data_IF_365929362576
#
_entry.id   IF_365929362576
#
_cell.length_a   1.000
_cell.length_b   1.000
_cell.length_c   1.000
_cell.angle_alpha   90.00
_cell.angle_beta   90.00
_cell.angle_gamma   90.00
#
_symmetry.space_group_name_H-M   'P 1'
#
loop_
_entity.id
_entity.type
_entity.pdbx_description
1 polymer ?
#
# COMPACT_ATOMS: atom_id res chain seq x y z
N UNK A 1 4.55 -0.47 -14.29
CA UNK A 1 4.17 -0.71 -12.95
C UNK A 1 5.01 0.04 -12.07
N UNK A 2 6.00 -0.44 -11.80
CA UNK A 2 6.47 -0.23 -9.93
C UNK A 2 7.16 0.72 -10.31
N UNK A 3 8.38 1.21 -11.66
CA UNK A 3 8.77 2.52 -11.98
C UNK A 3 7.85 3.31 -11.74
N UNK A 4 6.58 3.20 -11.70
CA UNK A 4 5.99 5.10 -11.92
C UNK A 4 5.10 5.53 -10.15
N UNK A 5 6.03 4.63 -8.61
CA UNK A 5 5.96 5.13 -7.62
C UNK A 5 6.97 6.52 -7.53
N UNK A 6 8.07 7.15 -8.24
CA UNK A 6 8.94 8.39 -8.01
C UNK A 6 8.57 8.73 -9.35
N UNK A 7 6.98 8.68 -10.37
CA UNK A 7 6.63 9.70 -11.19
C UNK A 7 6.31 11.37 -10.97
N UNK A 8 6.47 12.08 -11.51
CA UNK A 8 6.43 13.75 -11.76
C UNK A 8 5.26 13.59 -11.96
N UNK A 9 3.89 14.46 -11.25
CA UNK A 9 2.62 15.04 -11.96
C UNK A 9 2.51 16.20 -11.58
N UNK A 10 3.06 17.60 -13.04
CA UNK A 10 2.83 18.81 -12.87
C UNK A 10 3.73 19.51 -12.31
N UNK A 11 5.56 18.67 -11.93
CA UNK A 11 6.60 19.22 -11.82
C UNK A 11 6.74 19.10 -9.56
N UNK A 12 5.18 17.47 -9.30
CA UNK A 12 5.09 17.47 -8.25
C UNK A 12 5.32 15.93 -8.21
N UNK A 13 5.87 15.05 -6.83
CA UNK A 13 5.33 13.95 -6.74
C UNK A 13 4.48 13.40 -7.07
N UNK A 14 4.12 12.17 -7.85
CA UNK A 14 2.72 11.66 -7.47
C UNK A 14 2.17 11.25 -6.71
N UNK A 15 2.86 10.53 -5.80
CA UNK A 15 2.86 10.27 -4.13
C UNK A 15 3.69 10.90 -3.52
N UNK A 16 3.36 11.75 -2.81
CA UNK A 16 4.15 12.53 -2.00
C UNK A 16 4.83 12.17 -0.61
N UNK A 17 4.24 11.34 -0.11
CA UNK A 17 4.62 10.59 1.39
C UNK A 17 4.74 9.28 1.08
N UNK A 18 5.61 8.53 2.33
CA UNK A 18 5.83 7.08 2.33
C UNK A 18 4.18 6.39 2.21
N UNK A 19 3.62 6.76 3.02
CA UNK A 19 1.66 6.36 3.10
C UNK A 19 1.15 6.12 1.93
N UNK A 20 1.41 7.08 1.15
CA UNK A 20 0.83 7.73 -0.11
C UNK A 20 1.30 6.60 -1.34
N UNK A 21 3.09 6.71 -1.32
CA UNK A 21 3.76 5.33 -2.35
C UNK A 21 3.05 4.31 -1.82
N UNK A 22 3.01 3.21 -0.42
CA UNK A 22 2.66 2.39 0.27
C UNK A 22 1.26 2.01 -0.21
N UNK A 23 -0.06 3.03 -0.32
CA UNK A 23 -1.20 2.72 -0.57
C UNK A 23 -1.33 2.72 -1.95
N UNK A 24 -0.56 3.20 -2.67
CA UNK A 24 -0.73 3.05 -4.45
C UNK A 24 0.03 1.75 -4.86
N UNK A 25 1.19 1.56 -4.60
CA UNK A 25 1.84 -0.09 -3.94
C UNK A 25 1.18 -1.10 -4.17
N UNK A 26 0.15 -1.31 -3.26
CA UNK A 26 -0.30 -2.17 -2.78
C UNK A 26 -1.76 -2.45 -3.56
N UNK A 27 -2.02 -0.63 -3.66
CA UNK A 27 -3.67 -0.96 -4.73
C UNK A 27 -3.84 -1.56 -6.27
N UNK A 28 -2.38 -1.01 -7.04
CA UNK A 28 -1.74 -1.44 -8.32
C UNK A 28 -1.45 -2.91 -8.42
N UNK A 29 -0.60 -3.55 -7.56
CA UNK A 29 -0.40 -4.61 -7.68
C UNK A 29 -1.33 -5.48 -7.44
N UNK A 30 -2.48 -5.40 -6.59
CA UNK A 30 -3.43 -6.01 -6.59
C UNK A 30 -4.17 -6.09 -7.45
N UNK A 31 -4.32 -4.74 -8.35
CA UNK A 31 -5.23 -4.06 -9.05
C UNK A 31 -5.30 -4.80 -10.53
N UNK A 32 -4.18 -4.63 -10.80
CA UNK A 32 -3.54 -4.77 -12.20
C UNK A 32 -3.20 -5.72 -12.64
N UNK A 33 -3.43 -7.02 -11.82
CA UNK A 33 -2.73 -7.90 -12.08
C UNK A 33 -1.26 -8.57 -12.65
N UNK A 34 -0.22 -7.43 -12.61
CA UNK A 34 0.99 -8.00 -13.15
C UNK A 34 1.53 -9.39 -13.40
N UNK A 35 1.29 -9.86 -12.46
CA UNK A 35 1.32 -11.85 -12.47
C UNK A 35 0.43 -12.47 -12.57
N UNK A 36 0.73 -13.57 -13.70
CA UNK A 36 -0.47 -14.87 -13.72
C UNK A 36 -1.50 -15.06 -12.68
N UNK A 37 -0.70 -15.23 -11.78
CA UNK A 37 -1.14 -16.20 -10.00
C UNK A 37 -0.53 -14.82 -8.76
N UNK A 38 -0.80 -15.07 -8.04
CA UNK A 38 -0.46 -14.60 -6.42
C UNK A 38 -0.67 -13.05 -6.26
N UNK A 39 -1.15 -12.18 -7.50
CA UNK A 39 -1.03 -10.60 -7.27
C UNK A 39 -1.53 -10.16 -5.13
N UNK A 40 -2.12 -11.04 -5.20
CA UNK A 40 -2.71 -10.61 -3.85
C UNK A 40 -1.35 -10.83 -2.50
N UNK A 41 -0.58 -11.79 -2.70
CA UNK A 41 0.25 -12.18 -1.72
C UNK A 41 1.38 -11.78 -2.40
N UNK A 42 1.80 -11.25 -3.49
CA UNK A 42 3.03 -10.69 -4.16
C UNK A 42 2.75 -8.70 -3.50
N UNK A 43 1.55 -8.28 -3.90
CA UNK A 43 1.07 -7.04 -3.22
C UNK A 43 1.39 -6.70 -1.54
N UNK A 44 0.99 -7.71 -0.59
CA UNK A 44 1.19 -7.69 0.49
C UNK A 44 2.20 -7.24 1.00
N UNK A 45 3.63 -8.50 -0.09
CA UNK A 45 4.86 -8.62 0.49
C UNK A 45 5.36 -7.45 0.22
N UNK A 46 5.04 -6.58 -1.14
CA UNK A 46 6.03 -5.38 -1.18
C UNK A 46 5.44 -4.31 -0.42
N UNK A 47 4.27 -4.40 0.08
CA UNK A 47 3.66 -3.39 0.60
C UNK A 47 4.54 -3.32 2.40
N UNK A 48 4.84 -4.54 3.00
CA UNK A 48 5.58 -5.12 4.05
C UNK A 48 7.10 -4.36 3.78
N UNK A 49 7.27 -5.32 2.55
CA UNK A 49 9.21 -4.78 2.34
C UNK A 49 9.30 -2.90 2.17
N UNK A 50 8.60 -2.41 1.42
CA UNK A 50 8.43 -0.84 1.52
C UNK A 50 8.31 -0.32 2.66
N UNK A 51 7.53 -0.80 3.06
CA UNK A 51 6.98 -0.11 4.83
C UNK A 51 8.20 -0.53 5.48
N UNK A 52 9.03 -1.93 5.23
CA UNK A 52 9.98 -1.82 6.55
C UNK A 52 11.66 -0.74 5.60
N UNK A 53 11.65 -0.85 4.23
CA UNK A 53 12.95 0.00 4.05
C UNK A 53 12.84 1.56 3.91
N UNK A 54 11.28 1.53 4.47
CA UNK A 54 11.40 3.04 4.80
C UNK A 54 11.10 3.24 6.48
N UNK A 55 11.15 2.61 7.08
CA UNK A 55 11.41 2.55 8.54
C UNK A 55 9.68 2.71 9.00
N UNK A 56 8.87 2.30 8.55
CA UNK A 56 7.51 2.26 8.96
C UNK A 56 6.90 1.34 9.38
N UNK A 57 7.49 0.10 9.39
CA UNK A 57 7.23 -1.06 9.33
C UNK A 57 6.96 -1.43 11.04
N UNK A 58 7.18 -0.69 12.09
CA UNK A 58 7.24 -1.12 13.56
C UNK A 58 6.39 0.26 13.84
N UNK A 59 5.55 0.14 14.96
CA UNK A 59 5.60 1.52 15.89
C UNK A 59 6.94 1.84 16.95
N UNK A 60 6.90 2.77 17.43
CA UNK A 60 8.31 2.85 18.64
C UNK A 60 7.92 2.17 19.91
N UNK A 61 6.62 1.54 19.77
CA UNK A 61 6.82 0.48 21.18
C UNK A 61 7.26 -1.00 20.45
N UNK A 62 7.89 -1.24 19.11
CA UNK A 62 8.76 -2.22 18.34
C UNK A 62 7.68 -3.12 18.01
N UNK A 63 6.16 -3.04 18.02
CA UNK A 63 4.71 -3.77 17.61
C UNK A 63 4.76 -3.07 15.94
N UNK A 64 4.57 -4.37 15.46
CA UNK A 64 3.90 -4.25 14.02
C UNK A 64 2.83 -3.27 13.63
N UNK A 65 3.34 -2.29 12.52
CA UNK A 65 2.12 -1.39 12.18
C UNK A 65 0.46 -2.36 11.87
N UNK A 66 0.72 -3.06 11.07
CA UNK A 66 -0.08 -3.58 10.63
C UNK A 66 -0.04 -5.53 11.07
N UNK A 67 -1.01 -6.15 11.44
CA UNK A 67 -0.63 -7.17 11.64
C UNK A 67 -1.07 -8.32 10.49
N UNK A 68 -0.90 -9.74 10.75
CA UNK A 68 -1.03 -10.55 9.61
C UNK A 68 -2.65 -10.80 8.74
N UNK A 69 -3.52 -10.93 9.97
CA UNK A 69 -5.08 -10.94 9.91
C UNK A 69 -5.50 -9.33 9.13
N UNK A 70 -4.87 -8.48 9.87
CA UNK A 70 -5.53 -6.74 9.38
C UNK A 70 -4.52 -7.00 7.98
N UNK A 71 -3.55 -7.07 7.45
CA UNK A 71 -2.67 -7.14 6.52
C UNK A 71 -3.44 -8.16 5.03
N UNK A 72 -4.02 -9.28 5.27
CA UNK A 72 -5.24 -9.98 4.75
C UNK A 72 -6.07 -9.73 4.28
N UNK A 73 -6.88 -9.38 5.41
CA UNK A 73 -7.95 -8.60 5.24
C UNK A 73 -7.98 -6.93 4.35
N UNK A 74 -6.98 -6.73 4.43
CA UNK A 74 -6.38 -4.87 4.14
C UNK A 74 -6.41 -5.35 1.92
N UNK A 75 -5.71 -6.85 1.58
CA UNK A 75 -5.39 -7.30 0.07
C UNK A 75 -6.97 -7.45 -0.55
N UNK A 76 -7.25 -8.54 0.42
CA UNK A 76 -8.47 -9.25 0.11
C UNK A 76 -9.61 -8.03 -0.44
N UNK A 77 -9.67 -6.97 0.39
CA UNK A 77 -10.56 -5.44 0.64
C UNK A 77 -10.10 -4.50 -0.95
N UNK A 78 -8.68 -4.39 -1.00
CA UNK A 78 -8.12 -3.79 -2.38
C UNK A 78 -8.80 -5.23 -3.86
N UNK A 79 -8.38 -6.77 -3.42
CA UNK A 79 -8.98 -6.98 -4.37
C UNK A 79 -10.61 -7.27 -4.98
N UNK A 80 -11.17 -6.99 -4.22
CA UNK A 80 -12.70 -7.34 -4.35
C UNK A 80 -13.74 -5.81 -4.31
N UNK A 81 -12.62 -4.71 -4.42
CA UNK A 81 -13.59 -3.45 -4.58
C UNK A 81 -13.88 -3.06 -5.36
N UNK A 82 -15.03 -2.18 -6.09
CA UNK A 82 -15.17 -1.55 -7.10
C UNK A 82 -13.94 -0.55 -7.43
N UNK A 83 -13.59 -0.41 -9.23
CA UNK A 83 -12.58 0.67 -9.30
C UNK A 83 -13.01 2.24 -9.21
N UNK A 84 -14.37 2.37 -8.86
CA UNK A 84 -14.94 3.71 -8.42
C UNK A 84 -14.11 3.67 -6.42
N UNK A 85 -14.20 3.41 -6.35
CA UNK A 85 -13.55 3.18 -4.50
C UNK A 85 -12.14 2.88 -4.43
N UNK A 86 -11.38 3.53 -5.74
CA UNK A 86 -9.80 3.70 -5.66
C UNK A 86 -9.22 4.81 -4.23
N UNK A 87 -10.21 5.72 -4.76
CA UNK A 87 -9.72 6.54 -3.83
C UNK A 87 -10.06 6.79 -2.18
N UNK A 88 -11.21 5.49 -2.14
CA UNK A 88 -11.35 5.63 -0.92
C UNK A 88 -10.84 4.45 0.14
N UNK A 89 -10.50 3.68 -0.70
CA UNK A 89 -9.47 2.41 -0.67
C UNK A 89 -7.69 3.52 -0.21
N UNK A 90 -7.41 3.96 -1.31
CA UNK A 90 -6.19 4.66 -1.18
C UNK A 90 -6.23 5.58 0.52
N UNK A 91 -6.93 6.27 0.48
CA UNK A 91 -7.63 6.98 2.30
C UNK A 91 -7.35 5.71 3.14
N UNK A 92 -8.01 4.84 2.98
CA UNK A 92 -8.22 4.20 3.91
C UNK A 92 -6.77 3.57 4.61
N UNK A 93 -5.65 2.81 3.54
CA UNK A 93 -4.45 2.53 3.66
C UNK A 93 -3.80 3.75 4.07
N UNK A 94 -3.63 4.85 3.56
CA UNK A 94 -2.80 6.16 4.18
C UNK A 94 -3.45 6.37 5.72
N UNK A 95 -4.51 5.95 6.37
CA UNK A 95 -5.07 6.42 7.76
C UNK A 95 -4.46 5.52 8.21
N UNK A 96 -4.20 4.10 7.82
CA UNK A 96 -4.65 2.89 8.79
C UNK A 96 -2.29 2.98 8.77
N UNK A 97 -1.27 3.89 8.34
CA UNK A 97 -0.15 3.77 8.07
C UNK A 97 -0.10 5.15 9.08
N UNK A 98 -0.86 6.30 9.42
CA UNK A 98 -0.79 7.37 10.53
C UNK A 98 -0.39 6.89 11.43
N UNK A 99 0.09 7.13 12.32
CA UNK A 99 0.87 6.92 13.49
C UNK A 99 0.10 7.96 14.20
N UNK A 100 -1.15 7.91 15.14
CA UNK A 100 -1.80 8.66 15.87
C UNK A 100 -0.99 8.72 17.45
N UNK A 101 -0.21 9.60 17.08
CA UNK A 101 0.38 9.65 18.91
C UNK A 101 -0.56 10.36 19.86
#
# INVERSE_FOLDING_TARGET
MLGNLEQTVFGEPAYPSIESKAAHLLYFVIKNHPFFDGNKRSGAFLFVDFLHKNGKLLKLDGQPLINDTGLAALALLVAESAPQQKETLIRLIMHMLQQND
#
